data_IF_286590683059
#
_entry.id   IF_286590683059
#
_cell.length_a   1.000
_cell.length_b   1.000
_cell.length_c   1.000
_cell.angle_alpha   90.00
_cell.angle_beta   90.00
_cell.angle_gamma   90.00
#
_symmetry.space_group_name_H-M   'P 1'
#
loop_
_entity.id
_entity.type
_entity.pdbx_description
1 polymer ?
#
# COMPACT_ATOMS: atom_id res chain seq x y z
N UNK A 1 42.68 -7.67 -59.51
CA UNK A 1 42.61 -8.53 -58.21
C UNK A 1 42.38 -7.90 -56.51
N UNK A 2 43.02 -7.44 -55.88
CA UNK A 2 42.92 -6.22 -54.85
C UNK A 2 41.57 -5.78 -54.68
N UNK A 3 41.21 -4.55 -55.53
CA UNK A 3 39.96 -4.11 -55.79
C UNK A 3 38.74 -4.72 -55.59
N UNK A 4 38.54 -6.02 -56.02
CA UNK A 4 37.23 -6.69 -56.60
C UNK A 4 37.38 -7.21 -55.04
N UNK A 5 38.53 -7.65 -54.68
CA UNK A 5 38.55 -8.54 -53.16
C UNK A 5 37.74 -7.45 -52.17
N UNK A 6 38.36 -6.33 -52.27
CA UNK A 6 37.65 -4.97 -51.57
C UNK A 6 35.73 -4.75 -51.77
N UNK A 7 36.19 -4.92 -52.93
CA UNK A 7 34.31 -4.78 -53.14
C UNK A 7 33.42 -6.25 -52.69
N UNK A 8 33.73 -6.97 -52.67
CA UNK A 8 33.10 -8.41 -52.15
C UNK A 8 33.44 -8.32 -50.98
N UNK A 9 34.71 -7.77 -49.99
CA UNK A 9 34.70 -7.44 -48.51
C UNK A 9 33.95 -6.77 -48.04
N UNK A 10 33.25 -5.53 -48.97
CA UNK A 10 32.49 -4.47 -48.41
C UNK A 10 30.72 -5.07 -48.31
N UNK A 11 30.77 -5.83 -49.55
CA UNK A 11 29.54 -6.58 -49.84
C UNK A 11 28.91 -7.26 -48.50
N UNK A 12 30.29 -7.97 -47.65
CA UNK A 12 29.70 -9.22 -46.72
C UNK A 12 29.36 -7.84 -45.78
N UNK A 13 30.48 -7.39 -45.36
CA UNK A 13 30.47 -6.72 -44.11
C UNK A 13 29.00 -5.35 -43.89
N UNK A 14 28.62 -5.28 -45.23
CA UNK A 14 27.33 -4.65 -45.01
C UNK A 14 26.38 -5.39 -44.78
N UNK A 15 26.20 -6.35 -45.54
CA UNK A 15 25.10 -7.46 -45.14
C UNK A 15 25.50 -8.76 -44.25
N UNK A 16 26.36 -8.18 -42.85
CA UNK A 16 26.81 -8.24 -41.33
C UNK A 16 25.82 -6.86 -40.67
N UNK A 17 25.71 -5.72 -41.12
CA UNK A 17 25.40 -4.80 -40.38
C UNK A 17 23.52 -4.84 -40.54
N UNK A 18 23.38 -5.61 -41.80
CA UNK A 18 22.20 -5.44 -41.58
C UNK A 18 21.12 -6.49 -41.07
N UNK A 19 21.62 -7.56 -40.20
CA UNK A 19 21.61 -8.20 -39.15
C UNK A 19 20.81 -7.28 -37.96
N UNK A 20 20.14 -8.22 -37.08
CA UNK A 20 19.23 -6.93 -36.04
C UNK A 20 20.17 -7.64 -34.71
N UNK A 21 21.28 -7.69 -34.98
CA UNK A 21 21.96 -7.89 -33.36
C UNK A 21 23.37 -7.29 -33.09
N UNK A 22 23.65 -6.18 -32.32
CA UNK A 22 24.62 -5.55 -31.66
C UNK A 22 25.74 -5.64 -31.57
N UNK A 23 26.09 -7.02 -30.81
CA UNK A 23 27.43 -7.74 -31.27
C UNK A 23 27.87 -7.68 -32.65
N UNK A 24 27.18 -8.39 -33.68
CA UNK A 24 27.78 -8.66 -34.91
C UNK A 24 27.75 -6.89 -35.60
N UNK A 25 27.05 -6.28 -35.14
CA UNK A 25 27.50 -4.64 -35.95
C UNK A 25 28.84 -4.11 -35.11
N UNK A 26 28.79 -3.97 -33.79
CA UNK A 26 29.81 -3.74 -33.30
C UNK A 26 31.32 -4.44 -34.09
N UNK A 27 31.42 -5.79 -33.89
CA UNK A 27 32.42 -6.35 -34.44
C UNK A 27 32.58 -6.24 -36.29
N UNK A 28 31.66 -5.75 -36.91
CA UNK A 28 31.53 -5.55 -38.27
C UNK A 28 32.22 -3.94 -38.85
N UNK A 29 31.93 -2.80 -37.66
CA UNK A 29 31.99 -1.86 -37.59
C UNK A 29 33.77 -2.19 -36.98
N UNK A 30 34.33 -2.39 -36.13
CA UNK A 30 35.64 -2.35 -35.73
C UNK A 30 36.61 -3.00 -37.21
N UNK A 31 35.80 -4.05 -38.27
CA UNK A 31 36.63 -4.20 -39.37
C UNK A 31 36.54 -3.21 -40.07
N UNK A 32 35.13 -2.54 -40.79
CA UNK A 32 35.01 -1.55 -41.20
C UNK A 32 35.93 -0.01 -40.70
N UNK A 33 36.34 0.35 -39.61
CA UNK A 33 37.52 1.06 -39.03
C UNK A 33 38.93 0.65 -39.69
N UNK A 34 39.32 -0.20 -39.77
CA UNK A 34 40.26 -0.45 -40.28
C UNK A 34 40.91 -0.44 -41.41
N UNK A 35 39.93 -0.95 -42.47
CA UNK A 35 39.58 -0.98 -43.79
C UNK A 35 39.41 0.45 -44.19
N UNK A 36 38.58 1.01 -43.26
CA UNK A 36 38.56 2.69 -44.02
C UNK A 36 40.19 3.77 -43.60
N UNK A 37 40.86 3.20 -42.48
CA UNK A 37 42.49 3.90 -43.16
C UNK A 37 43.28 3.21 -43.66
N UNK A 38 43.18 2.19 -44.39
CA UNK A 38 43.86 1.54 -45.25
C UNK A 38 43.55 1.78 -46.35
N UNK A 39 42.81 1.77 -46.84
CA UNK A 39 42.05 1.50 -48.50
C UNK A 39 41.72 2.81 -49.08
N UNK A 40 41.68 3.59 -50.02
CA UNK A 40 41.24 4.60 -50.66
C UNK A 40 39.86 3.91 -51.12
N UNK A 41 39.69 2.75 -52.16
CA UNK A 41 38.83 2.42 -52.89
C UNK A 41 37.51 2.31 -51.85
N UNK A 42 37.72 1.58 -50.74
CA UNK A 42 36.89 1.46 -49.51
C UNK A 42 36.31 2.49 -49.05
N UNK A 43 36.71 3.49 -48.46
CA UNK A 43 36.19 5.01 -48.20
C UNK A 43 35.41 5.44 -49.13
N UNK A 44 35.97 5.37 -50.40
CA UNK A 44 34.64 5.80 -51.14
C UNK A 44 33.32 5.28 -51.70
N UNK A 45 33.28 3.65 -51.49
CA UNK A 45 32.47 2.65 -51.48
C UNK A 45 31.50 2.80 -49.73
N UNK A 46 32.01 2.96 -49.05
CA UNK A 46 31.53 3.11 -47.40
C UNK A 46 30.88 4.42 -47.53
N UNK A 47 31.79 5.66 -47.77
CA UNK A 47 31.19 7.27 -47.91
C UNK A 47 29.95 7.06 -48.93
N UNK A 48 29.77 6.30 -50.14
CA UNK A 48 28.07 6.11 -50.67
C UNK A 48 27.17 6.26 -50.00
N UNK A 49 27.46 4.77 -49.66
CA UNK A 49 26.20 4.12 -48.36
C UNK A 49 26.35 4.97 -46.98
N UNK A 50 27.22 6.05 -46.70
CA UNK A 50 27.56 6.21 -45.22
C UNK A 50 26.10 6.42 -44.10
N UNK A 51 24.69 7.09 -45.09
CA UNK A 51 23.66 7.24 -44.08
C UNK A 51 23.43 6.04 -43.82
N UNK A 52 23.33 4.75 -44.36
CA UNK A 52 22.71 3.17 -43.96
C UNK A 52 23.72 2.66 -42.61
N UNK A 53 24.84 3.21 -42.54
CA UNK A 53 26.24 2.78 -41.39
C UNK A 53 25.61 4.39 -40.70
N UNK A 54 25.12 5.13 -40.38
CA UNK A 54 24.72 6.42 -39.82
C UNK A 54 23.27 5.78 -38.44
N UNK A 55 22.33 5.24 -39.74
CA UNK A 55 21.07 4.68 -38.72
C UNK A 55 21.61 3.32 -38.50
N UNK A 56 21.87 2.65 -38.82
CA UNK A 56 22.48 1.40 -38.31
C UNK A 56 23.28 1.41 -37.21
N UNK A 57 24.16 1.98 -36.78
CA UNK A 57 24.84 1.98 -35.96
C UNK A 57 24.83 2.98 -34.93
N UNK A 58 24.17 4.29 -34.61
CA UNK A 58 24.05 5.40 -33.66
C UNK A 58 22.61 5.15 -33.57
N UNK A 59 21.82 4.42 -34.43
CA UNK A 59 19.90 4.57 -33.53
C UNK A 59 20.00 6.12 -33.46
N UNK A 60 19.95 7.05 -34.35
CA UNK A 60 19.76 8.28 -34.05
C UNK A 60 17.97 8.71 -34.18
N UNK A 61 17.14 8.06 -34.60
CA UNK A 61 16.08 7.73 -34.97
C UNK A 61 15.01 6.75 -34.01
N UNK A 62 13.66 7.44 -33.95
CA UNK A 62 13.00 6.63 -32.96
C UNK A 62 12.61 5.16 -33.77
N UNK A 63 12.46 4.87 -34.62
CA UNK A 63 11.93 3.93 -35.91
C UNK A 63 13.42 2.88 -35.73
N UNK A 64 15.27 3.35 -35.67
CA UNK A 64 15.71 2.95 -36.00
C UNK A 64 16.48 2.35 -34.41
N UNK A 65 15.54 1.89 -33.42
CA UNK A 65 16.58 2.01 -32.45
C UNK A 65 17.74 0.34 -32.15
N UNK A 66 18.47 0.69 -31.89
CA UNK A 66 19.65 -0.42 -31.67
C UNK A 66 19.47 -1.51 -31.26
N UNK A 67 19.86 -3.10 -32.03
CA UNK A 67 18.95 -3.81 -31.79
C UNK A 67 19.70 -4.89 -30.22
N UNK A 68 19.16 -5.65 -29.57
CA UNK A 68 19.69 -5.97 -28.61
C UNK A 68 21.21 -6.66 -28.57
N UNK A 69 22.27 -7.34 -27.93
CA UNK A 69 22.04 -6.96 -26.67
C UNK A 69 22.23 -5.20 -25.97
N UNK A 70 21.52 -4.52 -25.43
CA UNK A 70 21.47 -2.68 -24.60
C UNK A 70 22.97 -2.42 -24.42
N UNK A 71 23.91 -3.49 -23.46
CA UNK A 71 25.31 -3.05 -23.08
C UNK A 71 25.96 -3.20 -24.66
N UNK A 72 25.91 -3.84 -25.62
CA UNK A 72 26.98 -3.76 -26.67
C UNK A 72 26.05 -2.74 -27.40
N UNK A 73 25.00 -2.51 -27.76
CA UNK A 73 24.32 -1.37 -28.74
C UNK A 73 24.94 -0.24 -27.87
N UNK A 74 25.09 0.51 -26.74
CA UNK A 74 25.41 1.64 -26.31
C UNK A 74 27.51 1.69 -26.57
N UNK A 75 28.20 0.26 -26.57
CA UNK A 75 29.12 0.43 -27.61
C UNK A 75 29.88 0.45 -28.31
N UNK A 76 28.38 -0.32 -29.22
CA UNK A 76 28.35 0.14 -30.53
C UNK A 76 28.38 1.93 -31.18
N UNK A 77 27.21 2.35 -30.43
CA UNK A 77 26.90 4.04 -30.73
C UNK A 77 28.40 4.93 -30.37
N UNK A 78 28.88 4.65 -29.06
CA UNK A 78 30.16 5.40 -28.40
C UNK A 78 31.28 5.28 -29.83
N UNK A 79 31.65 3.78 -30.36
CA UNK A 79 32.85 3.38 -30.72
C UNK A 79 32.61 3.89 -32.42
N UNK A 80 31.10 3.84 -32.69
CA UNK A 80 30.87 4.42 -33.90
C UNK A 80 30.97 5.60 -34.40
N UNK A 81 30.25 6.16 -33.27
CA UNK A 81 30.42 8.00 -33.00
C UNK A 81 31.98 8.56 -33.38
N UNK A 82 33.09 7.65 -32.56
CA UNK A 82 34.31 7.77 -32.41
C UNK A 82 35.16 7.57 -33.63
N UNK A 83 35.40 6.59 -34.42
CA UNK A 83 35.35 5.92 -35.50
C UNK A 83 35.21 7.42 -36.25
N UNK A 84 33.86 7.52 -36.66
CA UNK A 84 33.36 9.08 -37.41
C UNK A 84 34.09 10.46 -37.43
N UNK A 85 34.56 10.59 -35.72
CA UNK A 85 35.43 11.08 -35.85
C UNK A 85 36.66 11.66 -36.14
N UNK A 86 37.71 10.69 -35.83
CA UNK A 86 38.46 9.91 -36.06
C UNK A 86 38.96 10.25 -37.90
N UNK A 87 38.14 9.59 -38.63
CA UNK A 87 37.93 9.92 -39.81
C UNK A 87 37.76 11.07 -40.49
N UNK A 88 36.66 11.59 -39.72
CA UNK A 88 36.62 13.24 -40.09
C UNK A 88 37.88 14.38 -40.04
N UNK A 89 38.81 14.14 -38.62
CA UNK A 89 40.14 14.39 -38.34
C UNK A 89 40.98 13.91 -39.83
N UNK A 90 40.75 13.26 -39.56
CA UNK A 90 42.60 12.64 -40.63
C UNK A 90 42.23 12.53 -42.45
N UNK A 91 40.33 12.78 -42.66
CA UNK A 91 40.09 12.55 -44.49
C UNK A 91 39.48 13.53 -44.41
N UNK A 92 38.32 14.47 -43.06
CA UNK A 92 37.41 15.63 -44.08
C UNK A 92 37.61 16.21 -44.75
N UNK A 93 38.64 17.10 -45.06
CA UNK A 93 39.25 18.21 -45.83
C UNK A 93 39.07 17.44 -47.45
N UNK A 94 39.55 15.90 -47.86
CA UNK A 94 39.45 15.79 -48.52
C UNK A 94 38.43 14.82 -49.06
N UNK A 95 37.40 14.37 -48.67
CA UNK A 95 36.02 13.44 -48.43
C UNK A 95 35.24 14.87 -48.00
N UNK A 96 34.21 15.45 -49.03
CA UNK A 96 33.36 16.13 -49.02
C UNK A 96 32.29 16.03 -48.18
N UNK A 97 32.19 14.78 -48.52
CA UNK A 97 30.71 14.00 -48.12
C UNK A 97 31.16 13.68 -46.57
N UNK A 98 32.02 13.23 -46.32
CA UNK A 98 32.29 12.97 -44.75
C UNK A 98 32.22 14.09 -43.81
N UNK A 99 32.95 15.07 -44.69
CA UNK A 99 33.22 16.75 -43.78
C UNK A 99 31.55 17.36 -43.84
N UNK A 100 30.52 16.75 -45.03
CA UNK A 100 29.29 17.70 -44.51
C UNK A 100 28.35 16.35 -43.31
N UNK A 101 28.40 15.31 -43.86
CA UNK A 101 27.83 14.06 -42.94
C UNK A 101 28.13 14.20 -41.14
N UNK A 102 29.76 14.96 -41.32
CA UNK A 102 30.25 14.96 -39.56
C UNK A 102 29.14 16.39 -38.94
N UNK A 103 29.36 17.31 -39.64
CA UNK A 103 28.77 18.98 -39.41
C UNK A 103 27.56 18.98 -39.24
N UNK A 104 26.95 17.79 -40.17
CA UNK A 104 25.60 17.68 -39.86
C UNK A 104 24.98 16.49 -38.61
N UNK A 105 26.10 15.29 -38.51
CA UNK A 105 25.91 15.04 -37.09
C UNK A 105 25.69 15.79 -36.12
N UNK A 106 26.93 16.74 -35.80
CA UNK A 106 27.26 17.67 -35.00
C UNK A 106 26.11 18.97 -34.74
N UNK A 107 25.40 19.48 -35.82
CA UNK A 107 24.76 20.55 -35.25
C UNK A 107 23.31 20.11 -35.69
N UNK A 108 23.05 19.29 -36.37
CA UNK A 108 21.39 18.88 -36.67
C UNK A 108 20.89 17.45 -36.39
N UNK A 109 21.40 16.57 -35.93
CA UNK A 109 21.43 15.45 -35.21
C UNK A 109 21.64 15.38 -33.20
N UNK A 110 22.16 16.73 -33.23
CA UNK A 110 22.99 16.70 -31.55
C UNK A 110 23.35 15.69 -31.30
N UNK A 111 24.23 14.75 -31.83
CA UNK A 111 25.16 13.90 -31.43
C UNK A 111 26.33 14.67 -30.75
N UNK A 112 26.42 14.37 -29.14
CA UNK A 112 27.34 15.24 -28.66
C UNK A 112 29.30 13.78 -29.24
N UNK A 113 29.84 14.20 -29.67
CA UNK A 113 30.50 13.44 -29.76
C UNK A 113 31.60 13.29 -28.65
N UNK A 114 31.37 14.15 -27.84
CA UNK A 114 32.40 13.90 -26.56
C UNK A 114 31.92 13.17 -25.25
N UNK A 115 30.16 13.42 -25.68
CA UNK A 115 29.22 12.52 -24.53
C UNK A 115 27.88 11.89 -25.69
N UNK A 116 28.44 10.80 -26.14
CA UNK A 116 27.86 9.60 -27.26
C UNK A 116 26.11 9.37 -26.27
N UNK A 117 26.34 9.00 -25.10
CA UNK A 117 24.82 8.75 -24.24
C UNK A 117 24.35 9.64 -24.18
N UNK A 118 24.54 10.95 -24.35
CA UNK A 118 23.70 11.79 -23.78
C UNK A 118 22.48 11.52 -24.46
N UNK A 119 20.82 11.96 -23.92
CA UNK A 119 19.58 11.66 -24.81
C UNK A 119 19.58 13.11 -25.53
N UNK A 120 19.17 12.50 -26.83
CA UNK A 120 19.25 13.49 -27.67
C UNK A 120 17.73 14.42 -27.58
N UNK A 121 18.22 15.83 -27.78
CA UNK A 121 17.29 16.39 -27.09
C UNK A 121 15.39 15.77 -27.66
N UNK A 122 15.27 15.03 -28.88
CA UNK A 122 14.21 14.85 -29.55
C UNK A 122 13.79 13.53 -28.45
N UNK A 123 14.57 12.16 -27.83
CA UNK A 123 14.33 11.39 -27.15
C UNK A 123 14.37 11.80 -25.65
N UNK A 124 14.80 12.34 -25.37
CA UNK A 124 14.70 13.36 -24.02
C UNK A 124 13.33 14.00 -24.06
N UNK A 125 12.79 14.61 -25.12
CA UNK A 125 11.64 15.21 -24.75
C UNK A 125 10.15 14.12 -25.13
N UNK A 126 10.35 12.97 -25.70
CA UNK A 126 9.85 11.90 -25.89
C UNK A 126 9.51 11.49 -24.85
N UNK A 127 10.99 11.02 -23.83
CA UNK A 127 11.48 10.34 -22.54
C UNK A 127 10.53 10.95 -21.76
N UNK A 128 10.56 12.69 -21.63
CA UNK A 128 9.48 13.67 -20.66
C UNK A 128 8.28 13.55 -20.64
N UNK A 129 8.03 13.88 -21.97
CA UNK A 129 6.21 13.33 -22.29
C UNK A 129 5.97 12.02 -21.14
N UNK A 130 6.52 10.77 -21.93
CA UNK A 130 6.47 9.64 -21.57
C UNK A 130 6.08 9.30 -19.74
N UNK A 131 7.24 10.17 -19.43
CA UNK A 131 7.45 10.22 -18.13
C UNK A 131 6.29 11.15 -17.07
N UNK A 132 5.86 12.27 -18.27
CA UNK A 132 5.14 13.49 -17.48
C UNK A 132 3.68 12.53 -17.56
N UNK A 133 3.14 11.86 -18.92
CA UNK A 133 2.30 11.54 -18.78
C UNK A 133 1.93 10.12 -17.59
N UNK A 134 2.90 9.57 -17.60
CA UNK A 134 2.91 8.37 -16.61
C UNK A 134 2.78 8.52 -15.13
N UNK A 135 3.46 9.78 -15.07
CA UNK A 135 3.03 10.67 -13.63
C UNK A 135 1.80 11.41 -13.09
N UNK A 136 1.24 11.84 -14.61
CA UNK A 136 -0.41 12.25 -14.39
C UNK A 136 -1.51 11.43 -14.26
N UNK A 137 -0.85 9.99 -14.89
CA UNK A 137 -2.14 8.56 -14.75
C UNK A 137 -1.44 8.10 -12.90
N UNK A 138 -0.52 8.46 -12.78
CA UNK A 138 -0.25 7.96 -11.01
C UNK A 138 -1.25 8.82 -10.28
N UNK A 139 -1.13 10.32 -10.44
CA UNK A 139 -1.55 11.07 -9.41
C UNK A 139 -2.87 10.91 -9.55
N UNK A 140 -3.47 10.74 -10.64
CA UNK A 140 -4.93 10.61 -11.05
C UNK A 140 -5.70 9.77 -10.17
N UNK A 141 -4.69 8.12 -10.67
CA UNK A 141 -4.80 6.90 -9.72
C UNK A 141 -5.34 7.56 -8.38
N UNK A 142 -4.33 7.95 -7.66
CA UNK A 142 -3.98 8.55 -6.31
C UNK A 142 -5.28 9.46 -5.46
N UNK A 143 -5.58 10.23 -6.52
CA UNK A 143 -6.70 11.25 -6.31
C UNK A 143 -8.25 10.21 -6.10
N UNK A 144 -8.10 9.86 -7.24
CA UNK A 144 -9.05 8.08 -7.39
C UNK A 144 -9.73 7.71 -6.31
N UNK A 145 -8.77 7.09 -5.60
CA UNK A 145 -8.52 6.06 -4.72
C UNK A 145 -8.68 7.30 -3.12
N UNK A 146 -7.97 8.57 -3.48
CA UNK A 146 -8.61 9.41 -2.13
C UNK A 146 -10.25 9.54 -1.80
N UNK A 147 -10.50 10.33 -3.00
CA UNK A 147 -11.89 10.29 -3.55
C UNK A 147 -12.97 9.02 -2.91
N UNK A 148 -12.81 7.92 -3.37
CA UNK A 148 -13.54 6.72 -3.04
C UNK A 148 -13.39 6.15 -1.80
N UNK A 149 -11.82 6.29 -0.96
CA UNK A 149 -12.21 6.71 0.57
C UNK A 149 -12.74 7.39 1.31
N UNK A 150 -12.78 8.89 1.12
CA UNK A 150 -13.54 10.18 1.46
C UNK A 150 -15.33 9.55 1.05
N UNK A 151 -15.79 8.81 0.30
CA UNK A 151 -17.00 8.91 -0.65
C UNK A 151 -17.26 7.38 0.88
N UNK A 152 -16.82 6.17 1.07
CA UNK A 152 -17.18 5.50 1.68
C UNK A 152 -16.52 5.17 3.07
N UNK A 153 -15.60 6.33 3.61
CA UNK A 153 -15.38 6.85 4.95
C UNK A 153 -16.55 7.32 5.93
N UNK A 154 -17.75 8.29 5.06
CA UNK A 154 -19.21 8.08 5.72
C UNK A 154 -20.22 7.35 6.38
N UNK A 155 -19.87 6.81 5.00
CA UNK A 155 -20.74 4.93 4.96
C UNK A 155 -19.95 4.58 5.65
N UNK A 156 -19.04 4.27 6.05
CA UNK A 156 -18.58 3.03 6.82
C UNK A 156 -18.84 3.59 8.48
N UNK A 157 -18.53 4.90 9.06
CA UNK A 157 -19.27 5.22 10.21
C UNK A 157 -20.20 5.41 10.79
N UNK A 158 -21.19 5.39 9.46
CA UNK A 158 -22.60 5.14 9.76
C UNK A 158 -23.19 4.10 10.12
N UNK A 159 -22.35 3.14 9.32
CA UNK A 159 -23.07 2.00 9.49
C UNK A 159 -22.65 1.38 10.93
N UNK A 160 -21.32 1.26 11.24
CA UNK A 160 -20.82 1.20 12.49
C UNK A 160 -21.67 1.98 13.50
N UNK A 161 -21.85 3.07 13.69
CA UNK A 161 -22.85 3.68 14.45
C UNK A 161 -23.66 3.02 14.60
N UNK A 162 -24.89 2.45 13.26
CA UNK A 162 -25.95 1.50 13.22
C UNK A 162 -26.24 0.25 13.69
N UNK A 163 -24.70 -0.44 13.82
CA UNK A 163 -24.28 -1.24 14.07
C UNK A 163 -23.89 -1.47 15.73
N UNK A 164 -23.44 -0.56 16.38
CA UNK A 164 -23.16 -0.26 17.64
C UNK A 164 -24.43 0.15 18.41
N UNK A 165 -25.30 0.79 17.84
CA UNK A 165 -26.96 1.59 18.23
C UNK A 165 -27.65 0.48 18.35
N UNK A 166 -27.45 -0.75 17.13
CA UNK A 166 -28.10 -1.61 16.86
C UNK A 166 -28.06 -2.97 18.14
N UNK A 167 -26.55 -2.99 18.67
CA UNK A 167 -26.12 -3.65 20.01
C UNK A 167 -26.52 -3.33 21.15
N UNK A 168 -26.56 -1.47 21.63
CA UNK A 168 -26.78 -1.06 22.92
C UNK A 168 -28.12 -1.34 22.87
N UNK A 169 -29.27 -1.61 22.42
CA UNK A 169 -30.06 -1.74 21.82
C UNK A 169 -30.31 -3.20 22.53
N UNK A 170 -30.15 -4.11 21.55
CA UNK A 170 -29.89 -5.56 21.86
C UNK A 170 -29.11 -6.17 23.57
N UNK A 171 -28.36 -5.32 23.80
CA UNK A 171 -27.92 -5.16 25.24
C UNK A 171 -28.88 -4.70 26.29
N UNK A 172 -29.38 -3.77 26.22
CA UNK A 172 -30.30 -2.97 26.95
C UNK A 172 -31.78 -4.01 27.36
N UNK A 173 -32.58 -4.78 26.24
CA UNK A 173 -33.64 -4.91 26.63
C UNK A 173 -33.67 -6.12 27.06
N UNK A 174 -32.05 -6.61 27.07
CA UNK A 174 -31.77 -8.29 27.45
C UNK A 174 -30.85 -7.83 29.13
N UNK A 175 -31.10 -6.45 29.64
CA UNK A 175 -30.80 -6.02 31.02
C UNK A 175 -32.07 -5.99 31.86
N UNK A 176 -33.54 -5.49 31.34
CA UNK A 176 -34.47 -5.44 31.78
C UNK A 176 -35.17 -6.97 32.28
N UNK A 177 -34.93 -7.92 31.84
CA UNK A 177 -35.27 -9.35 31.98
C UNK A 177 -34.81 -9.83 33.33
N UNK A 178 -33.60 -9.09 33.67
CA UNK A 178 -32.93 -9.36 35.02
C UNK A 178 -33.13 -8.81 36.13
N UNK A 179 -34.22 -8.75 36.76
CA UNK A 179 -34.56 -8.34 38.33
C UNK A 179 -34.76 -9.68 38.92
N UNK A 180 -34.23 -9.63 40.30
CA UNK A 180 -34.19 -10.42 41.07
C UNK A 180 -35.79 -10.05 41.65
N UNK A 181 -37.38 -10.89 41.84
CA UNK A 181 -38.23 -10.68 42.65
C UNK A 181 -37.58 -10.61 44.00
N UNK A 182 -37.15 -9.91 44.81
CA UNK A 182 -37.07 -10.61 46.41
C UNK A 182 -38.71 -10.84 46.83
N UNK A 183 -38.66 -11.99 47.42
CA UNK A 183 -39.52 -12.36 47.99
C UNK A 183 -40.12 -11.42 49.28
N UNK A 184 -41.14 -10.70 49.17
CA UNK A 184 -42.03 -9.81 50.31
C UNK A 184 -42.37 -10.65 51.43
N UNK A 185 -42.04 -10.59 52.78
CA UNK A 185 -42.01 -11.09 54.06
C UNK A 185 -42.86 -10.01 54.90
N UNK A 186 -43.77 -10.32 55.04
CA UNK A 186 -44.82 -9.00 55.96
C UNK A 186 -44.54 -8.85 57.06
N UNK A 187 -43.84 -7.10 57.89
CA UNK A 187 -44.10 -7.47 59.53
C UNK A 187 -44.86 -5.84 59.14
N UNK A 188 -45.65 -5.85 60.15
CA UNK A 188 -46.95 -5.33 60.29
C UNK A 188 -46.90 -3.60 60.37
N UNK A 189 -48.00 -2.88 60.53
CA UNK A 189 -47.69 -1.70 60.78
C UNK A 189 -48.37 -1.50 62.61
N UNK A 190 -47.21 -0.58 63.93
CA UNK A 190 -47.78 0.14 64.45
C UNK A 190 -47.72 1.30 64.75
N UNK A 191 -48.35 2.20 64.90
CA UNK A 191 -48.25 3.58 64.69
C UNK A 191 -47.65 4.13 66.24
N UNK A 192 -47.22 5.61 66.23
CA UNK A 192 -47.80 6.16 66.90
C UNK A 192 -46.66 7.21 67.61
N UNK A 193 -47.02 8.93 67.28
CA UNK A 193 -46.30 9.65 68.17
C UNK A 193 -45.03 10.23 68.52
N UNK A 194 -45.10 11.59 68.07
CA UNK A 194 -44.28 13.25 68.63
C UNK A 194 -43.51 13.27 69.53
N UNK A 195 -42.45 14.22 69.14
CA UNK A 195 -41.74 14.93 70.08
C UNK A 195 -40.66 15.73 69.68
N UNK A 196 -40.60 17.06 69.64
CA UNK A 196 -39.93 17.66 69.13
C UNK A 196 -38.89 18.46 69.82
N UNK A 197 -37.91 19.26 69.40
CA UNK A 197 -36.49 20.15 70.19
C UNK A 197 -35.26 19.15 70.16
N UNK A 198 -34.88 20.26 69.02
CA UNK A 198 -33.16 20.63 69.72
C UNK A 198 -33.17 21.03 70.90
N UNK A 199 -31.92 21.12 71.51
CA UNK A 199 -30.54 21.71 71.50
C UNK A 199 -30.08 21.23 72.37
N UNK A 200 -28.41 21.70 72.08
CA UNK A 200 -27.07 21.90 73.09
C UNK A 200 -26.21 21.05 74.45
N UNK A 201 -25.08 21.22 73.57
CA UNK A 201 -23.86 20.41 74.54
C UNK A 201 -23.81 20.55 75.86
N UNK A 202 -23.81 20.28 76.64
CA UNK A 202 -22.43 20.08 77.67
C UNK A 202 -21.80 19.17 77.91
N UNK A 203 -20.44 19.17 78.02
CA UNK A 203 -19.40 17.74 78.44
C UNK A 203 -19.75 17.66 80.08
N UNK A 204 -20.24 16.63 80.06
CA UNK A 204 -19.79 15.88 81.79
C UNK A 204 -19.08 14.72 81.31
N UNK A 205 -17.87 14.40 81.89
CA UNK A 205 -16.84 13.33 81.17
C UNK A 205 -17.41 12.34 82.42
N UNK A 206 -17.61 11.16 81.57
CA UNK A 206 -17.75 9.95 82.49
C UNK A 206 -16.62 8.78 81.87
N UNK A 207 -15.39 8.89 83.36
CA UNK A 207 -14.03 8.14 83.15
C UNK A 207 -14.87 7.21 81.99
N UNK A 208 -13.68 6.47 81.45
CA UNK A 208 -13.79 5.34 80.70
C UNK A 208 -12.49 4.48 81.63
N UNK A 209 -12.80 2.85 82.55
CA UNK A 209 -12.30 2.43 83.22
C UNK A 209 -12.15 1.73 81.55
N UNK A 210 -10.40 1.84 81.91
CA UNK A 210 -9.56 0.44 81.53
C UNK A 210 -9.75 -1.04 81.82
N UNK A 211 -10.21 -1.89 81.44
CA UNK A 211 -10.72 -3.55 82.10
C UNK A 211 -11.03 -4.12 81.40
N UNK A 212 -10.72 -5.33 81.02
CA UNK A 212 -10.94 -6.29 79.65
C UNK A 212 -11.80 -6.99 79.67
N UNK A 213 -13.28 -6.14 78.70
CA UNK A 213 -14.15 -7.31 78.27
C UNK A 213 -14.14 -7.73 77.09
N UNK A 214 -13.72 -9.44 76.95
CA UNK A 214 -13.51 -10.08 76.22
C UNK A 214 -14.78 -9.92 74.98
N UNK A 215 -14.31 -10.29 74.25
CA UNK A 215 -15.70 -10.86 72.99
C UNK A 215 -16.40 -9.52 72.14
N UNK A 216 -16.02 -8.87 70.91
CA UNK A 216 -16.64 -9.27 69.64
C UNK A 216 -15.52 -8.90 68.44
N UNK A 217 -14.59 -8.73 68.65
CA UNK A 217 -13.74 -7.98 67.41
C UNK A 217 -14.11 -9.13 66.45
N UNK A 218 -14.41 -10.15 66.29
CA UNK A 218 -15.15 -10.50 64.98
C UNK A 218 -16.30 -10.32 64.35
N UNK A 219 -16.76 -9.42 64.85
CA UNK A 219 -18.26 -9.01 64.59
C UNK A 219 -18.07 -7.97 63.81
N UNK A 220 -16.93 -6.80 64.45
CA UNK A 220 -16.62 -5.97 63.49
C UNK A 220 -15.28 -6.06 62.22
N UNK A 221 -15.00 -6.62 62.91
CA UNK A 221 -13.63 -7.64 61.16
C UNK A 221 -14.53 -8.02 60.45
N UNK A 222 -15.91 -8.92 60.56
CA UNK A 222 -16.95 -9.00 59.27
C UNK A 222 -17.59 -7.47 58.92
N UNK A 223 -18.03 -6.81 60.07
CA UNK A 223 -18.41 -5.50 58.97
C UNK A 223 -17.75 -4.73 58.52
N UNK A 224 -16.39 -4.95 58.32
CA UNK A 224 -15.10 -3.70 57.72
C UNK A 224 -14.74 -4.96 56.46
N UNK A 225 -15.10 -6.11 56.73
CA UNK A 225 -14.20 -6.95 55.67
C UNK A 225 -13.25 -7.72 55.74
N UNK A 226 -12.81 -7.64 56.75
CA UNK A 226 -11.20 -8.03 57.44
C UNK A 226 -11.27 -9.53 58.13
N UNK A 227 -12.68 -9.90 58.45
CA UNK A 227 -12.90 -10.91 59.28
C UNK A 227 -12.74 -12.44 57.90
N UNK A 228 -12.22 -12.28 57.15
CA UNK A 228 -12.03 -13.37 55.88
C UNK A 228 -10.51 -13.40 56.32
N UNK A 229 -9.53 -13.31 56.79
CA UNK A 229 -8.32 -13.62 56.88
C UNK A 229 -7.95 -14.94 56.73
N UNK A 230 -8.07 -15.54 55.40
CA UNK A 230 -6.84 -17.09 54.97
C UNK A 230 -8.02 -17.75 54.55
N UNK A 231 -9.15 -17.46 54.59
CA UNK A 231 -10.30 -18.37 53.43
C UNK A 231 -10.64 -18.06 51.87
N UNK A 232 -10.46 -16.67 51.55
CA UNK A 232 -10.32 -16.10 50.18
C UNK A 232 -9.06 -16.48 49.41
N UNK A 233 -8.14 -17.47 49.18
CA UNK A 233 -7.01 -17.95 48.24
C UNK A 233 -7.51 -17.01 46.68
N UNK A 234 -7.92 -16.00 46.01
CA UNK A 234 -7.90 -15.09 45.28
C UNK A 234 -6.43 -15.30 44.32
N UNK A 235 -6.06 -16.59 43.71
CA UNK A 235 -5.72 -16.06 43.11
C UNK A 235 -5.73 -16.08 41.34
N UNK A 236 -5.73 -14.61 41.10
CA UNK A 236 -5.91 -14.26 39.77
C UNK A 236 -4.50 -15.00 38.51
N UNK A 237 -5.24 -15.58 37.95
CA UNK A 237 -4.88 -16.59 37.00
C UNK A 237 -3.84 -15.58 35.61
N UNK A 238 -2.99 -14.62 35.54
CA UNK A 238 -3.24 -13.67 34.64
C UNK A 238 -2.47 -14.48 32.90
N UNK A 239 -2.49 -15.42 33.32
CA UNK A 239 -2.14 -16.52 31.90
C UNK A 239 -3.27 -17.18 30.97
N UNK A 240 -4.39 -17.31 31.54
CA UNK A 240 -5.51 -17.18 30.72
C UNK A 240 -6.18 -16.24 30.20
N UNK A 241 -5.94 -16.48 28.95
CA UNK A 241 -6.90 -15.20 28.12
C UNK A 241 -8.13 -15.30 28.69
N UNK A 242 -9.21 -14.27 29.02
CA UNK A 242 -10.41 -13.96 29.75
C UNK A 242 -11.20 -15.04 29.05
N UNK A 243 -10.87 -16.30 29.64
CA UNK A 243 -12.53 -16.96 29.56
C UNK A 243 -13.93 -16.27 29.62
N UNK A 244 -14.29 -16.12 28.47
CA UNK A 244 -15.21 -14.81 28.27
C UNK A 244 -16.47 -15.01 28.99
N UNK A 245 -16.02 -14.26 29.91
CA UNK A 245 -17.42 -13.86 30.90
C UNK A 245 -17.58 -12.33 31.10
N UNK A 246 -17.62 -11.77 29.97
CA UNK A 246 -18.64 -10.97 29.74
C UNK A 246 -19.03 -10.98 28.24
N UNK A 247 -19.31 -12.39 28.04
CA UNK A 247 -20.31 -12.97 26.86
C UNK A 247 -22.10 -13.09 27.71
N UNK A 248 -22.60 -11.38 27.66
CA UNK A 248 -23.69 -11.08 27.45
C UNK A 248 -24.64 -12.13 25.84
N UNK A 249 -24.90 -13.26 26.46
CA UNK A 249 -26.13 -14.11 25.73
C UNK A 249 -27.15 -13.19 25.68
N UNK A 250 -26.83 -12.77 24.47
CA UNK A 250 -28.40 -12.09 23.92
C UNK A 250 -29.09 -13.00 23.03
N UNK A 251 -30.30 -13.26 24.46
CA UNK A 251 -31.16 -14.56 23.29
C UNK A 251 -32.31 -13.88 23.07
N UNK A 252 -32.27 -14.10 21.56
CA UNK A 252 -33.00 -14.24 20.69
C UNK A 252 -34.34 -14.38 21.17
N UNK A 253 -35.39 -13.27 21.29
CA UNK A 253 -36.99 -13.09 20.94
C UNK A 253 -37.55 -12.46 20.34
N UNK A 254 -38.62 -12.83 19.98
CA UNK A 254 -39.69 -12.64 18.71
C UNK A 254 -39.40 -10.96 18.45
N UNK A 255 -39.51 -10.33 20.00
CA UNK A 255 -39.35 -8.88 19.99
C UNK A 255 -38.12 -8.13 19.27
N UNK A 256 -36.69 -8.89 19.31
CA UNK A 256 -36.00 -8.48 18.92
C UNK A 256 -35.06 -8.90 17.69
N UNK A 257 -35.70 -9.89 17.00
CA UNK A 257 -35.87 -10.65 15.82
C UNK A 257 -35.10 -9.90 14.50
N UNK A 258 -36.20 -8.23 14.22
CA UNK A 258 -35.86 -7.72 13.35
C UNK A 258 -34.52 -6.72 13.75
N UNK A 259 -34.15 -6.10 14.86
CA UNK A 259 -32.93 -5.79 14.91
C UNK A 259 -32.00 -7.11 14.79
N UNK A 260 -31.80 -8.23 15.30
CA UNK A 260 -30.73 -9.09 14.90
C UNK A 260 -30.84 -9.28 13.31
N UNK A 261 -31.88 -9.29 12.60
CA UNK A 261 -31.58 -9.10 11.02
C UNK A 261 -30.95 -7.97 10.50
N UNK A 262 -31.00 -6.64 10.90
CA UNK A 262 -30.88 -5.67 10.19
C UNK A 262 -28.94 -5.37 10.89
N UNK A 263 -28.95 -6.24 12.24
CA UNK A 263 -27.14 -6.49 12.32
C UNK A 263 -26.63 -7.03 11.55
N UNK A 264 -27.23 -8.22 11.25
CA UNK A 264 -26.63 -9.39 10.14
C UNK A 264 -26.29 -8.31 8.63
N UNK A 265 -27.29 -7.46 8.34
CA UNK A 265 -27.12 -7.02 7.42
C UNK A 265 -26.48 -5.62 7.50
N UNK A 266 -25.82 -5.52 8.10
CA UNK A 266 -25.18 -4.31 8.74
C UNK A 266 -23.66 -5.05 8.96
N UNK A 267 -23.61 -6.40 9.24
CA UNK A 267 -21.96 -6.60 9.65
C UNK A 267 -21.81 -7.57 7.98
N UNK A 268 -23.07 -7.67 7.11
CA UNK A 268 -22.94 -8.31 6.41
C UNK A 268 -21.88 -7.27 5.20
N UNK A 269 -22.58 -5.89 4.96
CA UNK A 269 -22.25 -4.52 4.48
C UNK A 269 -20.55 -4.36 4.81
N UNK A 270 -20.55 -4.53 5.98
CA UNK A 270 -19.12 -3.74 6.51
C UNK A 270 -18.27 -4.84 6.07
N UNK A 271 -18.38 -6.27 6.57
CA UNK A 271 -17.68 -7.41 6.10
C UNK A 271 -17.61 -7.59 4.38
N UNK A 272 -18.27 -7.71 3.55
CA UNK A 272 -18.54 -8.30 2.29
C UNK A 272 -18.32 -7.23 1.65
N UNK A 273 -18.65 -6.03 1.87
CA UNK A 273 -18.59 -4.27 0.86
C UNK A 273 -17.35 -4.03 0.63
N UNK A 274 -17.90 -3.08 2.26
CA UNK A 274 -17.26 -2.09 2.32
C UNK A 274 -15.07 -2.80 2.30
N UNK A 275 -15.20 -3.82 3.16
CA UNK A 275 -13.89 -4.43 3.40
C UNK A 275 -13.05 -4.93 2.34
N UNK A 276 -13.74 -5.33 1.25
CA UNK A 276 -13.45 -5.78 0.12
C UNK A 276 -12.93 -4.56 -0.95
N UNK A 277 -13.97 -3.53 -0.56
CA UNK A 277 -13.61 -1.98 -1.93
C UNK A 277 -12.25 -1.20 -0.67
N UNK A 278 -12.04 -1.12 0.75
CA UNK A 278 -10.75 -1.00 1.31
C UNK A 278 -9.34 -1.46 0.85
N UNK A 279 -9.46 -3.21 0.92
CA UNK A 279 -8.59 -4.10 0.32
C UNK A 279 -7.93 -3.88 -1.44
N UNK A 280 -8.94 -3.35 -2.75
CA UNK A 280 -8.83 -2.57 -3.69
C UNK A 280 -7.75 -1.11 -3.31
N UNK A 281 -8.43 -0.18 -2.98
CA UNK A 281 -7.88 0.49 -2.00
C UNK A 281 -6.28 0.73 -2.30
N UNK A 282 -6.14 -0.15 -1.54
CA UNK A 282 -4.38 -0.84 -0.50
C UNK A 282 -3.62 -1.03 -2.27
N UNK A 283 -4.44 -2.15 -2.59
CA UNK A 283 -3.95 -2.78 -3.61
C UNK A 283 -3.37 -1.69 -4.84
N UNK A 284 -4.07 -0.67 -5.25
CA UNK A 284 -3.77 -0.17 -5.96
C UNK A 284 -2.73 1.18 -5.50
N UNK A 285 -2.57 2.00 -3.91
CA UNK A 285 -1.55 2.75 -3.27
C UNK A 285 -0.27 1.33 -3.65
N UNK A 286 -0.45 0.30 -3.36
CA UNK A 286 0.64 -0.30 -3.58
C UNK A 286 1.22 -0.16 -4.87
N UNK A 287 0.62 -0.44 -6.05
CA UNK A 287 0.91 -0.32 -7.22
C UNK A 287 1.12 1.28 -7.37
N UNK A 288 0.89 2.20 -7.03
CA UNK A 288 1.63 3.21 -7.09
C UNK A 288 2.52 3.76 -6.79
N UNK A 289 2.73 3.21 -5.12
CA UNK A 289 3.89 3.52 -4.52
C UNK A 289 5.16 2.59 -4.92
N UNK A 290 5.32 1.63 -5.98
CA UNK A 290 6.18 0.98 -6.40
C UNK A 290 6.98 2.12 -7.55
N UNK A 291 6.00 2.48 -7.96
CA UNK A 291 6.81 3.82 -8.90
C UNK A 291 6.73 4.94 -8.73
N UNK A 292 6.14 5.71 -7.12
CA UNK A 292 6.58 6.40 -6.44
C UNK A 292 6.30 6.91 -5.38
N UNK A 293 7.60 6.85 -4.61
CA UNK A 293 7.86 7.40 -3.14
C UNK A 293 7.14 8.78 -2.61
N UNK A 294 5.89 8.84 -2.78
CA UNK A 294 5.31 10.38 -2.67
C UNK A 294 4.57 9.78 -0.87
N UNK A 295 4.70 10.85 -0.09
CA UNK A 295 4.52 11.01 0.96
C UNK A 295 2.51 11.15 1.17
N UNK A 296 1.83 11.49 -0.03
CA UNK A 296 0.85 11.44 -0.29
C UNK A 296 0.01 10.11 -0.17
N UNK A 297 1.10 9.16 -1.09
CA UNK A 297 0.77 7.68 -0.74
C UNK A 297 0.83 7.48 0.54
N UNK A 298 1.43 7.69 1.40
CA UNK A 298 1.56 7.22 2.45
C UNK A 298 0.56 7.42 3.19
N UNK A 299 -0.09 8.85 3.46
CA UNK A 299 -1.35 9.28 4.17
C UNK A 299 -2.52 8.92 3.96
N UNK A 300 -2.62 8.26 2.08
CA UNK A 300 -4.12 7.76 1.81
C UNK A 300 -4.07 6.31 2.08
N UNK A 301 -2.68 5.75 2.28
CA UNK A 301 -2.69 4.27 2.44
C UNK A 301 -2.62 4.05 4.32
N UNK A 302 -2.12 4.99 4.98
CA UNK A 302 -2.37 4.99 6.10
C UNK A 302 -4.25 5.07 6.84
N UNK A 303 -4.92 6.14 6.35
CA UNK A 303 -6.25 6.56 5.79
C UNK A 303 -7.03 5.01 5.60
N UNK A 304 -6.53 4.53 5.11
CA UNK A 304 -7.58 3.44 3.98
C UNK A 304 -6.94 1.76 5.51
N UNK A 305 -5.69 1.78 5.97
CA UNK A 305 -5.66 0.97 7.22
C UNK A 305 -6.35 0.89 8.31
N UNK A 306 -6.68 2.66 8.50
CA UNK A 306 -7.05 3.35 10.00
C UNK A 306 -9.29 2.85 9.55
N UNK A 307 -9.48 2.65 8.57
CA UNK A 307 -10.67 2.44 8.42
C UNK A 307 -11.19 0.88 8.80
N UNK A 308 -9.92 -0.07 7.88
CA UNK A 308 -9.99 -1.10 7.87
C UNK A 308 -9.71 -1.25 9.42
N UNK A 309 -8.93 -1.03 9.73
CA UNK A 309 -8.62 -1.82 11.25
C UNK A 309 -10.63 -0.93 11.94
N UNK A 310 -11.25 -0.21 11.81
CA UNK A 310 -12.23 0.43 12.45
C UNK A 310 -13.87 -0.42 12.06
N UNK A 311 -13.55 -1.16 10.93
CA UNK A 311 -14.43 -2.08 10.61
C UNK A 311 -14.21 -3.06 11.27
N UNK A 312 -12.75 -3.86 11.30
CA UNK A 312 -12.77 -5.15 11.55
C UNK A 312 -12.64 -4.94 13.81
N UNK A 313 -12.56 -3.71 13.92
CA UNK A 313 -12.83 -3.78 15.59
C UNK A 313 -14.46 -3.87 15.38
N UNK A 314 -15.39 -3.15 14.83
CA UNK A 314 -16.79 -3.51 14.63
C UNK A 314 -17.17 -4.98 14.70
N UNK A 315 -16.76 -5.86 13.65
CA UNK A 315 -16.88 -6.96 13.22
C UNK A 315 -16.30 -7.71 14.48
N UNK A 316 -15.32 -7.64 14.97
CA UNK A 316 -15.04 -8.13 16.06
C UNK A 316 -16.01 -7.84 17.74
N UNK A 317 -16.67 -6.59 17.96
CA UNK A 317 -17.70 -6.33 18.79
C UNK A 317 -18.97 -7.16 18.74
N UNK A 318 -18.68 -7.32 17.16
CA UNK A 318 -20.29 -8.39 17.03
C UNK A 318 -20.10 -9.97 17.10
N UNK A 319 -19.47 -9.95 16.85
CA UNK A 319 -18.43 -11.73 17.11
C UNK A 319 -18.69 -12.00 18.76
N UNK A 320 -18.32 -10.97 19.49
CA UNK A 320 -18.33 -11.29 21.20
C UNK A 320 -19.77 -11.49 21.59
N UNK A 321 -20.64 -10.92 20.92
CA UNK A 321 -21.95 -10.96 21.55
C UNK A 321 -22.41 -12.16 20.42
N UNK A 322 -21.74 -12.70 19.72
CA UNK A 322 -22.30 -13.90 19.49
C UNK A 322 -23.19 -14.29 18.62
N UNK A 323 -23.79 -12.56 17.58
CA UNK A 323 -24.61 -12.42 16.89
C UNK A 323 -24.20 -12.12 15.53
N UNK A 324 -22.74 -13.29 15.38
CA UNK A 324 -22.42 -12.98 13.59
C UNK A 324 -23.37 -13.92 12.84
N UNK A 325 -23.74 -13.84 11.73
CA UNK A 325 -24.18 -14.60 10.89
C UNK A 325 -23.56 -15.72 10.43
N UNK A 326 -24.19 -17.05 10.76
CA UNK A 326 -23.50 -17.93 10.43
C UNK A 326 -22.98 -18.19 9.12
N UNK A 327 -21.77 -18.53 8.77
CA UNK A 327 -21.41 -18.09 7.75
C UNK A 327 -21.97 -19.25 6.60
N UNK A 328 -22.89 -18.82 5.46
CA UNK A 328 -23.32 -19.47 4.22
C UNK A 328 -22.14 -20.06 4.06
N UNK A 329 -21.95 -21.71 4.27
CA UNK A 329 -21.13 -22.74 3.58
C UNK A 329 -22.24 -22.72 2.21
N UNK A 330 -21.96 -22.12 1.44
CA UNK A 330 -22.34 -22.29 0.01
C UNK A 330 -21.41 -23.67 -0.32
N UNK A 331 -22.36 -24.94 -0.24
CA UNK A 331 -21.98 -26.43 -0.87
C UNK A 331 -21.18 -25.72 -2.48
N UNK A 332 -19.83 -26.17 -2.41
CA UNK A 332 -19.22 -26.35 -3.69
C UNK A 332 -19.81 -27.64 -4.19
N UNK A 333 -21.22 -27.39 -4.76
CA UNK A 333 -21.17 -28.04 -5.93
C UNK A 333 -19.74 -28.18 -7.08
N UNK A 334 -19.76 -29.79 -6.96
CA UNK A 334 -19.13 -30.30 -7.93
C UNK A 334 -19.92 -30.80 -9.14
N UNK A 335 -19.46 -30.36 -10.70
CA UNK A 335 -19.97 -30.13 -11.54
C UNK A 335 -19.17 -30.33 -12.30
#
# INVERSE_FOLDING_TARGET
>A
QTEVNIEYCYRLLIAQLDKYHSEIRFSTVQIIDQLFNRSHHFRTLLLNDFNSLIDKCLGLTVDNQLPPPNQTAKLLKQFTATCIKKWHEKFGPTYKLLDVSYNYLKNCKYLNFDNVDEPIGITAQLERERNEANQIRLTQQLENVTQELNEISNEISSCINQTENCLNLLVSSNRKTSIPTIPTESIEQTNDSDGDDDEDDDDDFIDVPLGPTKNNDQELLQLLGLGTAGKLNITIDLNERPRSSSLVNVEITDDNRTLVENLHDLYRQLNDVYLSKIQNCMNICIKVQQNSNGQQTTIVMKRAIDLKNSIQSCLKMVENYRLAPKKSVIPKTTG
#
